data_IF_511568230824
#
_entry.id   IF_511568230824
#
_cell.length_a   1.000
_cell.length_b   1.000
_cell.length_c   1.000
_cell.angle_alpha   90.00
_cell.angle_beta   90.00
_cell.angle_gamma   90.00
#
_symmetry.space_group_name_H-M   'P 1'
#
loop_
_entity.id
_entity.type
_entity.pdbx_description
1 polymer ?
#
# COMPACT_ATOMS: atom_id res chain seq x y z
N UNK A 1 -4.83 14.89 -18.35
CA UNK A 1 -6.44 14.98 -18.50
C UNK A 1 -6.95 13.89 -17.52
N UNK A 2 -8.25 14.69 -16.87
CA UNK A 2 -9.07 13.25 -15.90
C UNK A 2 -9.81 12.74 -16.52
N UNK A 3 -10.21 11.44 -16.90
CA UNK A 3 -10.94 10.44 -17.23
C UNK A 3 -11.95 10.31 -16.12
N UNK A 4 -13.37 10.36 -16.98
CA UNK A 4 -14.40 10.83 -16.16
C UNK A 4 -14.63 9.05 -15.01
N UNK A 5 -14.55 8.18 -16.34
CA UNK A 5 -14.96 6.74 -15.79
C UNK A 5 -13.74 6.30 -14.25
N UNK A 6 -12.30 6.93 -14.32
CA UNK A 6 -11.51 6.86 -13.58
C UNK A 6 -11.78 7.45 -12.31
N UNK A 7 -12.26 8.42 -12.45
CA UNK A 7 -12.73 9.84 -11.13
C UNK A 7 -13.42 8.75 -10.08
N UNK A 8 -14.72 7.79 -10.29
CA UNK A 8 -15.31 7.19 -9.31
C UNK A 8 -14.76 6.19 -8.52
N UNK A 9 -13.90 5.46 -9.42
CA UNK A 9 -13.06 4.01 -8.75
C UNK A 9 -12.00 4.62 -7.97
N UNK A 10 -11.16 5.76 -8.09
CA UNK A 10 -10.28 6.80 -7.15
C UNK A 10 -10.67 7.14 -6.05
N UNK A 11 -12.36 7.92 -6.20
CA UNK A 11 -12.81 8.43 -4.85
C UNK A 11 -13.17 6.99 -4.28
N UNK A 12 -13.60 5.90 -4.72
CA UNK A 12 -13.80 4.67 -4.21
C UNK A 12 -12.77 3.83 -3.04
N UNK A 13 -11.48 4.05 -4.09
CA UNK A 13 -9.87 3.71 -3.69
C UNK A 13 -9.55 4.27 -2.76
N UNK A 14 -9.73 5.33 -2.61
CA UNK A 14 -9.05 5.91 -1.58
C UNK A 14 -10.12 6.56 0.01
N UNK A 15 -10.87 5.22 -0.35
CA UNK A 15 -11.96 5.34 0.74
C UNK A 15 -11.35 4.25 1.66
N UNK A 16 -10.22 2.64 0.83
CA UNK A 16 -10.46 1.44 1.46
C UNK A 16 -9.30 2.14 2.73
N UNK A 17 -9.20 1.37 3.61
CA UNK A 17 -8.28 1.17 5.15
C UNK A 17 -7.20 0.41 4.07
N UNK A 18 -5.34 0.93 5.30
CA UNK A 18 -4.57 -0.13 4.48
C UNK A 18 -4.50 -1.31 3.99
N UNK A 19 -4.81 -2.00 4.87
CA UNK A 19 -5.26 -3.87 4.77
C UNK A 19 -6.14 -3.92 3.48
N UNK A 20 -7.24 -3.53 3.05
CA UNK A 20 -8.25 -3.41 2.06
C UNK A 20 -7.60 -2.72 0.99
N UNK A 21 -6.54 -1.82 0.85
CA UNK A 21 -6.07 -1.23 -0.15
C UNK A 21 -5.49 -2.51 -0.65
N UNK A 22 -4.31 -2.54 0.22
CA UNK A 22 -3.18 -4.05 -0.05
C UNK A 22 -3.88 -5.27 -0.69
N UNK A 23 -4.78 -5.63 -0.32
CA UNK A 23 -5.64 -7.04 -0.54
C UNK A 23 -6.10 -6.70 -2.10
N UNK A 24 -6.19 -5.41 -2.55
CA UNK A 24 -7.00 -5.26 -3.67
C UNK A 24 -5.81 -5.03 -4.66
N UNK A 25 -4.45 -4.56 -4.37
CA UNK A 25 -3.14 -4.37 -4.57
C UNK A 25 -2.76 -5.83 -4.81
N UNK A 26 -2.58 -6.37 -4.29
CA UNK A 26 -2.48 -7.80 -4.32
C UNK A 26 -2.70 -9.24 -5.26
N UNK A 27 -4.52 -8.54 -5.12
CA UNK A 27 -5.06 -9.31 -5.98
C UNK A 27 -5.47 -9.06 -7.65
N UNK A 28 -4.96 -7.82 -7.74
CA UNK A 28 -4.10 -7.34 -8.97
C UNK A 28 -3.23 -7.62 -9.60
N UNK A 29 -2.05 -7.82 -8.72
CA UNK A 29 -0.59 -8.39 -9.01
C UNK A 29 -0.76 -9.51 -9.35
N UNK A 30 -1.43 -10.35 -8.92
CA UNK A 30 -1.14 -11.57 -8.94
C UNK A 30 -2.38 -11.99 -10.05
N UNK A 31 -3.41 -10.95 -10.86
CA UNK A 31 -4.09 -11.71 -11.95
C UNK A 31 -3.32 -11.28 -12.51
N UNK A 32 -2.22 -9.87 -12.56
CA UNK A 32 -1.25 -10.03 -13.88
C UNK A 32 -0.04 -11.06 -13.94
N UNK A 33 0.38 -11.50 -12.78
CA UNK A 33 0.93 -12.37 -13.09
C UNK A 33 0.16 -14.10 -13.45
N UNK A 34 -1.04 -14.11 -13.35
CA UNK A 34 -1.52 -15.30 -13.53
C UNK A 34 -1.49 -15.26 -14.97
N UNK A 35 -1.59 -13.95 -15.93
CA UNK A 35 -2.14 -13.86 -17.36
C UNK A 35 -1.01 -14.26 -17.95
N UNK A 36 -0.18 -14.83 -18.59
CA UNK A 36 1.25 -14.60 -19.21
C UNK A 36 1.81 -13.83 -20.25
N UNK A 37 2.40 -12.88 -19.97
CA UNK A 37 2.78 -11.82 -21.01
C UNK A 37 2.29 -11.35 -22.14
N UNK A 38 1.85 -10.54 -22.28
CA UNK A 38 1.53 -9.47 -23.50
C UNK A 38 2.04 -8.22 -22.83
N UNK A 39 3.04 -7.91 -22.33
CA UNK A 39 3.58 -6.71 -21.61
C UNK A 39 4.68 -7.02 -20.88
N UNK A 40 5.65 -6.72 -21.34
CA UNK A 40 7.51 -6.81 -20.76
C UNK A 40 7.34 -5.27 -19.79
N UNK A 41 8.05 -5.47 -18.57
CA UNK A 41 8.47 -4.44 -17.34
C UNK A 41 7.37 -4.97 -16.21
N UNK A 42 6.73 -6.26 -16.70
CA UNK A 42 5.79 -6.60 -15.13
C UNK A 42 6.51 -6.91 -13.93
N UNK A 43 7.80 -7.14 -14.22
CA UNK A 43 9.09 -7.84 -13.19
C UNK A 43 9.14 -6.47 -12.58
N UNK A 44 9.55 -5.00 -13.29
CA UNK A 44 9.83 -4.05 -12.70
C UNK A 44 8.96 -3.88 -11.56
N UNK A 45 7.48 -3.44 -11.94
CA UNK A 45 6.20 -3.64 -10.98
C UNK A 45 6.10 -4.15 -9.92
N UNK A 46 6.06 -6.08 -10.04
CA UNK A 46 6.65 -6.63 -9.04
C UNK A 46 7.53 -6.25 -8.03
N UNK A 47 9.00 -5.72 -8.11
CA UNK A 47 10.02 -5.63 -7.49
C UNK A 47 9.49 -4.44 -6.60
N UNK A 48 9.01 -2.98 -6.82
CA UNK A 48 8.16 -1.50 -6.82
C UNK A 48 6.84 -1.63 -5.83
N UNK A 49 5.96 -2.67 -5.67
CA UNK A 49 5.57 -3.46 -4.87
C UNK A 49 5.90 -3.87 -4.22
N UNK A 50 6.19 -5.14 -4.35
CA UNK A 50 7.12 -5.46 -3.21
C UNK A 50 7.37 -4.54 -2.10
N UNK A 51 8.87 -3.06 -2.48
CA UNK A 51 9.16 -2.67 -1.78
C UNK A 51 8.48 -1.37 -1.35
N UNK A 52 7.19 -0.96 -1.69
CA UNK A 52 6.11 -0.37 -1.04
C UNK A 52 5.65 -1.00 0.38
N UNK A 53 5.73 -2.54 -0.54
CA UNK A 53 5.13 -3.59 0.93
C UNK A 53 6.11 -3.85 2.21
N UNK A 54 7.52 -3.67 1.89
CA UNK A 54 8.58 -3.30 2.74
C UNK A 54 8.29 -2.61 3.71
N UNK A 55 8.38 -1.03 3.21
CA UNK A 55 8.20 0.12 3.55
C UNK A 55 6.89 0.69 4.92
N UNK A 56 5.84 -0.35 4.18
CA UNK A 56 4.84 -0.08 5.38
C UNK A 56 5.14 -1.52 6.34
N UNK A 57 6.08 -2.27 6.60
CA UNK A 57 6.41 -2.81 7.14
C UNK A 57 7.06 -2.53 8.59
N UNK A 58 7.37 -1.01 8.55
CA UNK A 58 8.02 -0.70 10.26
C UNK A 58 6.24 -0.46 11.13
N UNK A 59 6.24 -1.99 12.10
CA UNK A 59 5.92 -1.31 13.27
C UNK A 59 5.56 -0.14 13.53
N UNK A 60 4.87 0.71 14.05
CA UNK A 60 4.80 1.85 15.25
C UNK A 60 5.68 1.12 16.49
N UNK A 61 7.35 1.38 16.23
CA UNK A 61 7.25 1.55 17.97
C UNK A 61 6.65 2.69 18.52
N UNK A 62 6.59 1.93 20.20
CA UNK A 62 5.01 2.65 20.67
C UNK A 62 6.58 3.84 21.91
N UNK A 63 7.16 4.34 21.16
CA UNK A 63 8.12 5.47 21.84
C UNK A 63 7.38 6.83 21.67
N UNK A 64 6.38 6.62 22.75
CA UNK A 64 6.22 7.95 23.30
C UNK A 64 7.48 8.29 24.01
N UNK A 65 7.99 9.34 23.66
CA UNK A 65 8.92 10.05 24.78
C UNK A 65 8.67 10.06 26.05
N UNK A 66 9.13 9.75 27.43
CA UNK A 66 8.57 10.03 28.17
C UNK A 66 8.54 11.17 28.50
N UNK A 67 7.63 12.12 29.20
CA UNK A 67 7.53 13.35 29.62
C UNK A 67 7.84 13.64 30.59
N UNK A 68 8.92 14.13 30.22
CA UNK A 68 10.42 14.81 31.89
C UNK A 68 9.50 15.54 32.61
N UNK A 69 8.39 15.07 33.38
CA UNK A 69 8.13 15.51 34.41
C UNK A 69 7.41 14.07 35.53
N UNK A 70 7.28 12.78 35.21
CA UNK A 70 6.88 11.91 35.87
C UNK A 70 7.95 12.34 37.44
N UNK A 71 6.97 13.35 38.60
CA UNK A 71 7.64 13.28 39.93
C UNK A 71 7.06 12.20 40.45
N UNK A 72 8.01 10.90 40.79
CA UNK A 72 7.18 9.64 41.40
C UNK A 72 7.36 10.40 42.44
N UNK A 73 6.34 10.00 43.68
CA UNK A 73 6.32 10.16 45.27
C UNK A 73 6.63 8.84 45.28
#
# INVERSE_FOLDING_TARGET
MSNPFLSPLLRWLGKLSFPRLFAVTAALFFIDLLVPDFIPLIDEILLGLGTLLLARWKKPSDEKPPIEGEIKR
#
